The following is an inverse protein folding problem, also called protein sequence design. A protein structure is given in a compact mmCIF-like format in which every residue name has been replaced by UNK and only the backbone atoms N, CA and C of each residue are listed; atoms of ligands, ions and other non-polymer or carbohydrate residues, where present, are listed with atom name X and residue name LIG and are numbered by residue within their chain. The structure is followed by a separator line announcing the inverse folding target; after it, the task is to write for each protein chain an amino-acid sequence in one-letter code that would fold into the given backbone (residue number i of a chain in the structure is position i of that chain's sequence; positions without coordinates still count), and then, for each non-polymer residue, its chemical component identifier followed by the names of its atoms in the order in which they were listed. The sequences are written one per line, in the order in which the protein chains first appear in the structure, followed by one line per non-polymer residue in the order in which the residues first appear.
data_IF_739205521575
#
_entry.id   IF_739205521575
#
_cell.length_a   1.000
_cell.length_b   1.000
_cell.length_c   1.000
_cell.angle_alpha   90.00
_cell.angle_beta   90.00
_cell.angle_gamma   90.00
#
_symmetry.space_group_name_H-M   'P 1'
#
loop_
_entity.id
_entity.type
_entity.pdbx_description
1 polymer ?
#
# COMPACT_ATOMS: atom_id res chain seq x y z
N UNK A 1 38.27 -35.41 8.49
CA UNK A 1 38.64 -35.69 10.02
C UNK A 1 37.49 -35.44 10.70
N UNK A 2 36.88 -36.06 12.05
CA UNK A 2 35.87 -35.94 13.00
C UNK A 2 36.62 -35.36 14.20
N UNK A 3 35.89 -34.34 14.60
CA UNK A 3 35.94 -34.30 15.89
C UNK A 3 34.72 -34.25 16.85
N UNK A 4 36.02 -34.77 18.24
CA UNK A 4 34.73 -34.76 19.51
C UNK A 4 34.39 -33.83 20.16
N UNK A 5 33.93 -33.59 20.87
CA UNK A 5 33.44 -32.42 21.46
C UNK A 5 32.21 -32.84 22.96
N UNK A 6 32.68 -31.92 24.09
CA UNK A 6 32.13 -32.42 25.19
C UNK A 6 31.72 -31.12 25.46
N UNK A 7 30.38 -30.47 25.94
CA UNK A 7 30.07 -29.59 26.84
C UNK A 7 30.75 -29.79 28.18
N UNK A 8 30.86 -28.09 29.02
CA UNK A 8 31.69 -28.26 30.19
C UNK A 8 30.20 -27.06 30.91
N UNK A 9 29.10 -27.10 30.43
CA UNK A 9 28.49 -25.56 31.00
C UNK A 9 28.75 -24.69 31.70
N UNK A 10 30.01 -24.33 31.05
CA UNK A 10 30.23 -23.03 31.97
C UNK A 10 29.78 -21.82 31.23
N UNK A 11 28.97 -21.00 31.60
CA UNK A 11 28.06 -19.73 31.26
C UNK A 11 28.91 -18.51 30.67
N UNK A 12 29.42 -18.09 31.62
CA UNK A 12 30.61 -17.13 32.12
C UNK A 12 31.78 -17.77 30.64
N UNK A 13 32.26 -18.35 31.23
CA UNK A 13 33.67 -18.74 29.51
C UNK A 13 32.60 -18.88 28.70
N UNK A 14 31.54 -19.28 28.36
CA UNK A 14 31.00 -19.51 27.13
C UNK A 14 30.64 -17.89 26.53
N UNK A 15 30.58 -17.09 27.29
CA UNK A 15 30.25 -15.82 26.83
C UNK A 15 31.49 -14.67 26.30
N UNK A 16 32.85 -15.20 27.21
CA UNK A 16 34.13 -14.98 26.61
C UNK A 16 34.66 -15.38 25.54
N UNK A 17 34.22 -16.10 25.48
CA UNK A 17 34.86 -16.86 24.16
C UNK A 17 34.28 -17.00 22.79
N UNK A 18 32.73 -16.39 23.12
CA UNK A 18 32.16 -16.25 21.88
C UNK A 18 32.18 -14.61 21.16
N UNK A 19 32.94 -13.69 22.54
CA UNK A 19 33.08 -12.87 22.27
C UNK A 19 33.56 -11.80 20.93
N UNK A 20 34.74 -12.59 19.90
CA UNK A 20 35.80 -12.03 18.95
C UNK A 20 34.77 -12.56 17.67
N UNK A 21 33.56 -13.15 17.82
CA UNK A 21 32.79 -13.92 16.56
C UNK A 21 31.70 -12.64 16.29
N UNK A 22 31.65 -11.17 17.41
CA UNK A 22 30.99 -10.63 17.30
C UNK A 22 32.26 -9.18 16.54
N UNK A 23 33.00 -9.66 15.92
CA UNK A 23 34.22 -8.53 15.13
C UNK A 23 33.83 -6.97 15.55
N UNK A 24 34.04 -6.93 16.53
CA UNK A 24 34.09 -5.40 17.05
C UNK A 24 35.03 -4.64 16.64
N UNK A 25 35.33 -3.54 16.42
CA UNK A 25 35.89 -2.58 16.14
C UNK A 25 36.26 -1.70 16.81
N UNK A 26 37.70 -0.74 17.37
CA UNK A 26 37.72 0.27 18.07
C UNK A 26 37.01 1.26 18.00
N UNK A 27 36.60 1.84 16.43
CA UNK A 27 35.49 2.77 16.09
C UNK A 27 34.48 3.22 16.74
N UNK A 28 34.67 4.41 17.15
CA UNK A 28 33.07 5.00 17.94
C UNK A 28 31.68 4.86 17.07
N UNK A 29 30.55 5.09 18.00
CA UNK A 29 29.45 4.61 17.22
C UNK A 29 29.50 3.74 16.08
N UNK A 30 30.53 2.39 16.40
CA UNK A 30 29.90 1.11 15.90
C UNK A 30 29.61 0.10 16.72
N UNK A 31 28.94 -0.96 16.10
CA UNK A 31 28.22 -2.43 16.50
C UNK A 31 28.99 -3.51 16.02
N UNK A 32 28.53 -4.48 15.95
CA UNK A 32 28.92 -5.83 15.17
C UNK A 32 29.78 -5.23 14.24
N UNK A 33 30.23 -6.05 13.18
CA UNK A 33 31.68 -6.09 12.17
C UNK A 33 32.12 -4.52 12.18
N UNK A 34 32.44 -3.53 13.26
CA UNK A 34 32.22 -2.11 13.19
C UNK A 34 31.35 -1.44 11.69
N UNK A 35 30.06 -2.07 11.96
CA UNK A 35 29.01 -1.43 11.22
C UNK A 35 28.28 -0.15 12.16
N UNK A 36 28.55 0.96 11.55
CA UNK A 36 28.19 2.25 12.11
C UNK A 36 26.32 1.96 12.72
N UNK A 37 26.44 2.58 14.11
CA UNK A 37 25.33 2.72 14.86
C UNK A 37 24.85 4.42 15.43
N UNK A 38 23.67 4.51 14.78
CA UNK A 38 23.25 6.06 15.67
C UNK A 38 23.22 5.59 17.26
N UNK A 39 23.75 6.88 17.73
CA UNK A 39 23.22 6.82 19.35
C UNK A 39 22.10 6.29 19.87
N UNK A 40 21.64 5.48 20.73
CA UNK A 40 20.64 5.61 21.02
C UNK A 40 20.03 5.91 22.38
N UNK A 41 18.74 6.38 22.92
CA UNK A 41 18.46 7.60 23.70
C UNK A 41 18.12 6.43 24.71
N UNK A 42 18.65 5.69 25.62
CA UNK A 42 18.47 4.54 26.33
C UNK A 42 17.55 5.01 27.47
N UNK A 43 17.55 5.81 28.37
CA UNK A 43 16.21 6.48 28.95
C UNK A 43 15.53 6.51 28.69
N UNK A 44 14.95 6.90 27.45
CA UNK A 44 13.56 7.20 27.14
C UNK A 44 13.26 6.39 25.29
N UNK A 45 13.73 5.18 25.39
CA UNK A 45 13.46 3.69 24.42
C UNK A 45 12.83 2.63 25.02
N UNK A 46 11.95 2.31 23.97
CA UNK A 46 11.57 0.87 24.58
C UNK A 46 11.93 -0.07 23.33
N UNK A 47 12.36 -1.51 23.17
CA UNK A 47 12.45 -2.92 22.22
C UNK A 47 11.53 -3.36 22.21
N UNK A 48 11.32 -4.27 21.20
CA UNK A 48 11.05 -5.88 21.76
C UNK A 48 12.00 -6.77 20.63
N UNK A 49 12.22 -7.55 21.69
CA UNK A 49 12.91 -8.45 20.78
C UNK A 49 11.94 -9.64 20.89
N UNK A 50 12.75 -10.23 19.44
CA UNK A 50 11.64 -11.19 18.62
C UNK A 50 12.47 -12.13 18.48
N UNK A 51 12.11 -13.39 17.58
CA UNK A 51 12.09 -14.67 17.46
C UNK A 51 13.45 -15.35 18.73
N UNK A 52 14.97 -15.29 18.75
CA UNK A 52 16.06 -15.76 19.45
C UNK A 52 15.74 -15.28 20.97
N UNK A 53 15.59 -13.75 21.00
CA UNK A 53 15.17 -13.10 22.17
C UNK A 53 14.20 -13.46 22.69
N UNK A 54 13.29 -14.22 22.38
CA UNK A 54 12.23 -14.52 23.27
C UNK A 54 12.23 -16.10 22.81
N UNK A 55 12.79 -16.85 22.21
CA UNK A 55 12.90 -18.48 22.60
C UNK A 55 14.40 -18.43 23.46
N UNK A 56 15.07 -17.90 23.69
CA UNK A 56 16.06 -17.96 24.98
C UNK A 56 15.64 -17.61 25.95
N UNK A 57 14.48 -17.12 26.35
CA UNK A 57 13.83 -16.49 27.56
C UNK A 57 13.15 -17.08 27.49
N UNK A 58 12.49 -18.27 26.58
CA UNK A 58 10.91 -18.96 27.33
C UNK A 58 10.72 -19.77 27.07
N UNK A 59 11.72 -20.60 26.18
CA UNK A 59 11.22 -21.86 25.58
C UNK A 59 11.62 -22.79 26.82
N UNK A 60 12.72 -22.61 27.69
CA UNK A 60 13.50 -23.40 28.93
C UNK A 60 13.51 -22.64 30.11
N UNK A 61 13.51 -21.57 29.61
CA UNK A 61 13.84 -20.42 30.93
C UNK A 61 12.82 -20.38 31.52
N UNK A 62 11.12 -19.99 30.72
CA UNK A 62 10.54 -20.01 31.22
C UNK A 62 10.08 -18.35 31.73
N UNK A 63 10.67 -17.25 31.03
CA UNK A 63 10.82 -15.66 31.61
C UNK A 63 10.97 -14.92 30.39
N UNK A 64 10.10 -15.25 29.68
CA UNK A 64 9.59 -14.54 28.43
C UNK A 64 9.10 -13.30 29.07
N UNK A 65 8.76 -11.99 27.65
CA UNK A 65 8.44 -10.61 28.59
C UNK A 65 8.82 -9.71 28.86
N UNK A 66 9.54 -9.20 29.67
CA UNK A 66 9.98 -8.11 30.08
C UNK A 66 11.52 -8.63 30.76
N UNK A 67 12.32 -8.60 29.84
CA UNK A 67 13.92 -8.60 30.10
C UNK A 67 14.45 -8.08 31.42
N UNK A 68 14.68 -8.64 31.96
CA UNK A 68 15.69 -8.13 33.29
C UNK A 68 17.72 -9.13 33.25
N UNK A 69 18.65 -8.39 32.92
CA UNK A 69 19.64 -9.40 32.46
C UNK A 69 20.09 -9.85 33.65
N UNK A 70 20.06 -9.73 35.23
CA UNK A 70 20.78 -9.97 36.39
C UNK A 70 19.75 -11.65 36.36
N UNK A 71 18.32 -11.36 36.59
CA UNK A 71 17.21 -13.03 36.44
C UNK A 71 17.90 -13.83 35.37
N UNK A 72 18.10 -13.19 33.98
CA UNK A 72 18.49 -14.05 32.76
C UNK A 72 20.09 -14.58 32.85
N UNK A 73 20.82 -13.78 33.70
CA UNK A 73 22.29 -14.63 33.76
C UNK A 73 22.28 -15.51 34.48
N UNK A 74 21.48 -15.44 35.56
CA UNK A 74 21.33 -16.25 36.62
C UNK A 74 20.65 -18.22 36.11
N UNK A 75 19.56 -17.74 35.51
CA UNK A 75 18.69 -18.71 34.86
C UNK A 75 19.41 -19.37 33.75
N UNK A 76 19.99 -18.57 32.63
CA UNK A 76 21.45 -19.20 31.90
C UNK A 76 22.24 -19.95 32.75
N UNK A 77 22.67 -19.64 33.63
CA UNK A 77 24.13 -19.92 34.23
C UNK A 77 23.74 -21.57 34.72
N UNK A 78 22.11 -21.57 35.76
CA UNK A 78 21.75 -22.54 36.37
C UNK A 78 21.58 -23.43 35.09
N UNK A 79 20.75 -23.40 34.03
CA UNK A 79 20.89 -23.82 33.04
C UNK A 79 21.67 -24.92 32.30
N UNK A 80 23.08 -23.97 32.09
CA UNK A 80 24.10 -24.70 31.59
C UNK A 80 24.89 -25.30 32.44
N UNK A 81 25.14 -25.14 33.90
CA UNK A 81 25.77 -25.80 34.61
C UNK A 81 24.54 -27.26 35.15
N UNK A 82 23.15 -27.48 34.57
CA UNK A 82 23.08 -28.90 34.59
C UNK A 82 23.00 -29.68 33.85
N UNK A 83 23.53 -31.03 34.62
CA UNK A 83 24.01 -32.84 33.93
C UNK A 83 22.78 -32.71 32.27
N UNK A 84 23.53 -32.78 31.42
CA UNK A 84 22.66 -33.33 30.68
C UNK A 84 21.59 -34.39 30.39
N UNK A 85 22.10 -35.53 30.90
CA UNK A 85 20.68 -36.27 31.35
C UNK A 85 19.81 -35.55 32.38
N UNK A 86 20.32 -34.71 33.37
CA UNK A 86 18.81 -34.07 33.74
C UNK A 86 18.38 -32.79 32.76
N UNK A 87 18.71 -32.12 32.04
CA UNK A 87 18.27 -31.71 30.99
C UNK A 87 17.22 -32.23 29.96
N UNK A 88 17.94 -33.53 29.56
CA UNK A 88 17.17 -34.27 29.05
C UNK A 88 15.75 -35.57 29.49
N UNK A 89 15.86 -35.54 31.21
CA UNK A 89 14.73 -36.20 31.31
C UNK A 89 13.83 -35.10 31.62
N UNK A 90 14.02 -33.37 31.84
CA UNK A 90 12.97 -32.84 32.02
C UNK A 90 12.27 -32.35 30.36
N UNK A 91 12.99 -32.16 29.75
CA UNK A 91 12.47 -32.75 27.80
C UNK A 91 11.61 -33.60 27.98
N UNK A 92 12.04 -34.95 28.55
CA UNK A 92 10.98 -36.32 28.05
C UNK A 92 10.01 -35.99 28.53
N UNK A 93 9.66 -35.20 30.15
CA UNK A 93 8.08 -35.19 30.87
C UNK A 93 7.84 -33.90 30.95
N UNK A 94 8.49 -32.99 29.59
CA UNK A 94 7.32 -31.93 29.32
C UNK A 94 7.41 -30.64 29.95
N UNK A 95 8.64 -30.30 30.43
CA UNK A 95 8.97 -29.44 31.68
C UNK A 95 9.55 -28.41 30.86
N UNK A 96 10.05 -28.01 29.51
CA UNK A 96 9.54 -27.09 28.41
C UNK A 96 8.89 -26.77 28.02
N UNK A 97 8.89 -25.60 27.06
CA UNK A 97 7.40 -25.12 26.44
C UNK A 97 7.53 -25.76 25.39
N UNK A 98 6.13 -26.18 24.66
CA UNK A 98 5.89 -27.37 23.89
C UNK A 98 6.32 -27.25 22.42
N UNK A 99 6.84 -25.76 22.23
CA UNK A 99 7.27 -26.10 20.80
C UNK A 99 9.31 -26.02 21.32
N UNK A 100 9.60 -26.52 21.88
CA UNK A 100 10.70 -26.33 22.55
C UNK A 100 11.40 -28.06 21.86
N UNK A 101 12.50 -28.16 21.09
CA UNK A 101 12.87 -29.44 20.86
C UNK A 101 14.40 -30.06 21.02
N UNK A 102 14.75 -30.69 21.12
CA UNK A 102 15.83 -31.04 21.36
C UNK A 102 17.12 -30.38 20.80
N UNK A 103 17.01 -29.57 19.71
CA UNK A 103 17.97 -28.68 19.40
C UNK A 103 17.60 -27.49 20.25
N UNK A 104 16.65 -27.02 20.32
CA UNK A 104 16.54 -26.13 21.62
C UNK A 104 17.24 -26.51 22.83
N UNK A 105 16.90 -27.69 23.52
CA UNK A 105 17.28 -27.95 24.62
C UNK A 105 19.27 -28.36 23.90
N UNK A 106 19.64 -28.16 23.73
CA UNK A 106 20.97 -28.87 23.00
C UNK A 106 21.76 -27.37 22.72
N UNK A 107 20.90 -26.45 22.40
CA UNK A 107 21.88 -25.14 21.41
C UNK A 107 21.41 -24.04 22.86
N UNK A 108 20.47 -24.38 23.47
CA UNK A 108 20.27 -22.81 24.57
C UNK A 108 21.24 -22.03 25.65
N UNK A 109 22.44 -22.86 25.20
CA UNK A 109 23.45 -22.33 26.73
C UNK A 109 24.35 -21.14 25.56
N UNK A 110 24.83 -21.52 24.17
CA UNK A 110 25.21 -20.91 23.05
C UNK A 110 24.24 -19.96 22.70
N UNK A 111 23.15 -19.82 22.47
CA UNK A 111 22.38 -19.24 22.05
C UNK A 111 21.91 -17.86 23.06
N UNK A 112 21.64 -18.42 24.38
CA UNK A 112 21.57 -17.14 25.68
C UNK A 112 23.01 -16.81 25.95
N UNK A 113 23.80 -17.13 25.52
CA UNK A 113 25.67 -16.69 25.54
C UNK A 113 25.20 -15.19 24.34
N UNK A 114 25.29 -15.92 23.41
CA UNK A 114 24.55 -15.39 22.05
C UNK A 114 24.11 -13.98 22.38
N UNK A 115 22.93 -14.04 22.03
CA UNK A 115 21.98 -13.24 22.44
C UNK A 115 21.86 -12.21 24.13
N UNK A 116 22.64 -12.42 24.96
CA UNK A 116 23.54 -11.55 25.58
C UNK A 116 24.19 -10.58 25.66
N UNK A 117 25.66 -11.55 24.64
CA UNK A 117 26.51 -10.97 24.19
C UNK A 117 26.48 -9.70 23.10
N UNK A 118 25.61 -10.15 22.07
CA UNK A 118 24.83 -9.20 20.74
C UNK A 118 24.43 -8.25 21.13
N UNK A 119 23.16 -7.76 22.33
CA UNK A 119 22.61 -7.38 23.22
C UNK A 119 23.19 -6.53 23.56
N UNK A 120 24.09 -6.88 25.01
CA UNK A 120 24.74 -5.49 25.61
C UNK A 120 26.12 -4.72 25.13
N UNK A 121 26.89 -5.63 24.62
CA UNK A 121 28.32 -5.55 24.46
C UNK A 121 28.05 -5.35 22.38
N UNK A 122 27.39 -6.10 21.74
CA UNK A 122 27.34 -5.84 20.19
C UNK A 122 26.63 -4.21 19.95
N UNK A 123 25.32 -4.36 20.38
CA UNK A 123 24.39 -2.83 20.18
C UNK A 123 24.85 -2.37 21.60
N UNK A 124 25.64 -2.54 22.45
CA UNK A 124 26.10 -1.54 23.64
C UNK A 124 24.60 -1.20 24.44
N UNK A 125 23.83 -2.19 24.84
CA UNK A 125 22.68 -1.71 25.53
C UNK A 125 23.36 -2.17 27.08
N UNK A 126 23.22 -0.78 28.02
CA UNK A 126 23.11 -1.19 29.34
C UNK A 126 22.81 -2.59 29.91
N UNK A 127 23.22 -2.85 30.86
CA UNK A 127 22.67 -3.69 31.72
C UNK A 127 21.99 -3.98 32.69
N UNK A 128 21.59 -2.40 33.25
CA UNK A 128 20.49 -2.05 33.64
C UNK A 128 19.48 -1.57 33.14
N UNK A 129 19.46 -2.10 31.80
CA UNK A 129 18.40 -1.64 30.27
C UNK A 129 16.76 -2.57 30.84
N UNK A 130 15.86 -1.57 31.03
CA UNK A 130 14.38 -2.89 31.67
C UNK A 130 13.14 -2.19 30.64
N UNK A 131 13.52 -1.54 29.75
CA UNK A 131 12.21 -1.27 28.54
C UNK A 131 12.39 -2.37 27.17
N UNK A 132 13.23 -3.90 27.34
CA UNK A 132 13.00 -4.64 26.00
C UNK A 132 12.13 -5.57 26.89
N UNK A 133 11.49 -6.03 25.89
CA UNK A 133 10.38 -6.85 26.04
C UNK A 133 10.26 -7.73 24.44
N UNK A 134 11.18 -9.48 25.92
CA UNK A 134 10.55 -10.10 24.43
C UNK A 134 9.40 -11.08 23.98
N UNK A 135 9.35 -11.15 22.84
CA UNK A 135 7.57 -11.54 22.47
C UNK A 135 7.73 -12.26 21.29
N UNK A 136 6.96 -13.21 21.06
CA UNK A 136 6.70 -14.02 20.30
C UNK A 136 5.33 -13.42 19.27
N UNK A 137 4.80 -12.47 19.83
CA UNK A 137 3.56 -12.48 18.92
C UNK A 137 3.14 -10.39 19.85
N UNK A 138 2.44 -9.27 18.95
CA UNK A 138 1.48 -8.23 19.39
C UNK A 138 0.46 -8.45 19.55
N UNK A 139 -0.43 -8.43 20.27
CA UNK A 139 -1.73 -8.51 20.55
C UNK A 139 -2.12 -10.13 20.16
N UNK A 140 -1.75 -10.79 19.81
CA UNK A 140 -1.67 -12.00 19.69
C UNK A 140 -1.75 -11.93 18.00
N UNK A 141 -0.99 -11.61 17.66
CA UNK A 141 -0.81 -11.38 16.40
C UNK A 141 0.30 -11.36 15.99
N UNK A 142 1.13 -12.12 15.15
CA UNK A 142 2.52 -12.28 14.49
C UNK A 142 2.81 -10.81 13.87
N UNK A 143 3.88 -10.40 14.27
CA UNK A 143 4.76 -9.18 13.68
C UNK A 143 4.67 -9.20 12.30
N UNK A 144 3.88 -9.04 10.93
CA UNK A 144 4.34 -9.08 10.01
C UNK A 144 4.98 -7.49 9.47
N UNK A 145 6.41 -7.83 8.49
CA UNK A 145 6.74 -6.84 7.96
C UNK A 145 6.13 -6.17 6.83
N UNK A 146 5.41 -7.33 6.26
CA UNK A 146 4.60 -6.99 5.09
C UNK A 146 3.24 -5.80 5.05
N UNK A 147 2.91 -5.96 6.47
CA UNK A 147 2.06 -4.94 6.62
C UNK A 147 2.41 -3.24 6.47
N UNK A 148 3.97 -3.44 7.52
CA UNK A 148 4.78 -2.18 7.41
C UNK A 148 4.97 -1.97 5.84
N UNK A 149 5.15 -2.56 4.80
CA UNK A 149 5.43 -2.42 3.14
C UNK A 149 4.33 -1.63 2.69
N UNK A 150 3.02 -2.65 3.09
CA UNK A 150 1.97 -2.36 1.68
C UNK A 150 1.56 -0.90 2.61
N UNK A 151 1.34 -0.31 4.17
CA UNK A 151 0.86 0.51 4.68
C UNK A 151 1.91 1.78 4.26
N UNK A 152 3.68 1.78 3.75
CA UNK A 152 4.59 2.90 3.23
C UNK A 152 4.10 2.43 1.54
N UNK A 153 3.53 1.82 1.15
CA UNK A 153 3.30 1.74 -0.47
C UNK A 153 1.72 2.75 -0.65
N UNK A 154 0.86 2.33 0.62
CA UNK A 154 -0.58 2.95 0.41
C UNK A 154 -0.90 4.65 1.32
N UNK A 155 0.87 4.99 1.37
CA UNK A 155 1.03 6.25 2.52
C UNK A 155 -0.05 7.43 1.23
N UNK A 156 0.07 7.25 0.55
CA UNK A 156 -0.64 8.67 -0.13
C UNK A 156 -1.99 8.62 -1.03
N UNK A 157 -2.89 7.69 -0.55
CA UNK A 157 -4.26 6.84 -0.51
C UNK A 157 -5.04 8.10 0.04
N UNK A 158 -4.72 8.35 1.06
CA UNK A 158 -5.77 9.16 2.05
C UNK A 158 -5.51 10.66 1.36
N UNK A 159 -4.70 11.49 0.45
CA UNK A 159 -4.31 11.94 -0.13
C UNK A 159 -5.40 12.36 -1.29
N UNK A 160 -5.82 11.92 -2.00
CA UNK A 160 -6.75 11.79 -2.90
C UNK A 160 -8.18 12.19 -2.22
N UNK A 161 -8.57 11.84 -1.26
CA UNK A 161 -10.00 12.16 0.05
C UNK A 161 -9.80 13.29 0.41
N UNK A 162 -8.27 14.07 1.07
CA UNK A 162 -7.87 15.31 1.36
C UNK A 162 -7.87 16.47 0.29
N UNK A 163 -7.53 16.01 -1.02
CA UNK A 163 -6.65 16.90 -1.97
C UNK A 163 -8.12 16.86 -3.17
N UNK A 164 -9.22 15.97 -2.89
CA UNK A 164 -10.51 16.33 -3.89
C UNK A 164 -10.83 17.58 -3.94
N UNK A 165 -10.46 18.88 -3.16
CA UNK A 165 -11.17 20.34 -2.91
C UNK A 165 -9.60 21.10 -3.72
N UNK A 166 -8.43 20.48 -3.42
CA UNK A 166 -7.59 21.68 -3.82
C UNK A 166 -7.35 21.29 -5.33
N UNK A 167 -7.62 19.94 -5.96
CA UNK A 167 -7.28 19.57 -7.21
C UNK A 167 -8.61 19.52 -8.29
N UNK A 168 -9.47 20.46 -7.70
CA UNK A 168 -10.60 21.10 -8.41
C UNK A 168 -9.77 21.55 -9.31
N UNK A 169 -9.43 21.16 -10.90
CA UNK A 169 -8.63 21.92 -11.68
C UNK A 169 -9.25 23.63 -12.13
N UNK A 170 -8.45 24.42 -11.98
CA UNK A 170 -8.42 25.92 -12.26
C UNK A 170 -8.89 26.24 -13.71
N UNK A 171 -9.75 25.23 -14.33
CA UNK A 171 -10.45 25.39 -15.74
C UNK A 171 -10.44 27.30 -16.01
N UNK A 172 -9.23 27.07 -16.57
CA UNK A 172 -9.63 28.82 -17.53
C UNK A 172 -10.97 29.07 -18.49
N UNK A 173 -11.36 30.34 -18.18
CA UNK A 173 -12.74 30.68 -18.48
C UNK A 173 -13.17 30.18 -19.99
N UNK A 174 -12.01 30.08 -20.90
CA UNK A 174 -11.52 29.52 -22.40
C UNK A 174 -13.47 28.85 -23.06
N UNK A 175 -14.02 28.09 -21.85
CA UNK A 175 -15.36 27.31 -22.60
C UNK A 175 -16.34 28.50 -22.69
N UNK A 176 -16.23 29.27 -22.01
CA UNK A 176 -17.67 30.34 -22.19
C UNK A 176 -16.88 31.21 -23.84
N UNK A 177 -15.89 31.91 -23.90
CA UNK A 177 -15.84 32.05 -25.46
C UNK A 177 -16.16 31.51 -26.80
N UNK A 178 -16.07 30.11 -26.39
CA UNK A 178 -16.19 29.52 -27.74
C UNK A 178 -17.86 29.36 -27.91
N UNK A 179 -18.20 29.21 -26.75
CA UNK A 179 -20.11 29.31 -26.88
C UNK A 179 -20.52 30.24 -27.19
N UNK A 180 -20.62 31.41 -26.69
CA UNK A 180 -20.81 32.85 -27.30
C UNK A 180 -20.61 33.04 -28.69
N UNK A 181 -19.46 32.75 -29.34
CA UNK A 181 -19.58 32.44 -30.96
C UNK A 181 -20.16 31.73 -31.99
N UNK A 182 -19.81 30.22 -31.27
CA UNK A 182 -21.19 29.34 -31.90
C UNK A 182 -22.53 29.94 -31.60
N UNK A 183 -23.26 30.57 -30.84
CA UNK A 183 -24.41 31.34 -31.17
C UNK A 183 -25.24 32.24 -31.74
N UNK A 184 -24.13 33.22 -32.00
CA UNK A 184 -24.08 34.73 -33.16
C UNK A 184 -23.57 33.71 -34.58
N UNK A 185 -23.21 32.45 -34.36
CA UNK A 185 -23.01 32.16 -35.97
C UNK A 185 -24.19 31.02 -36.41
N UNK A 186 -25.09 30.82 -35.20
CA UNK A 186 -26.62 30.08 -35.92
C UNK A 186 -27.37 31.15 -35.60
N UNK A 187 -27.81 32.46 -35.55
CA UNK A 187 -28.16 33.07 -35.30
C UNK A 187 -28.34 33.96 -36.92
N UNK A 188 -26.91 33.86 -37.00
CA UNK A 188 -26.39 34.37 -38.38
C UNK A 188 -27.21 33.79 -39.65
N UNK A 189 -26.70 32.42 -39.59
CA UNK A 189 -26.99 31.21 -40.75
C UNK A 189 -28.57 31.44 -40.68
N UNK A 190 -29.31 31.72 -39.44
CA UNK A 190 -30.88 31.33 -39.63
C UNK A 190 -31.60 32.39 -40.39
N UNK A 191 -30.70 33.68 -40.24
CA UNK A 191 -31.61 35.22 -40.82
C UNK A 191 -31.23 34.91 -42.11
N UNK A 192 -30.28 34.59 -42.75
CA UNK A 192 -29.68 34.64 -43.84
C UNK A 192 -30.57 33.04 -44.56
N UNK A 193 -30.90 32.23 -44.33
CA UNK A 193 -31.85 31.34 -44.53
C UNK A 193 -33.19 31.92 -44.57
N UNK A 194 -34.03 32.74 -43.67
CA UNK A 194 -35.23 32.84 -44.00
C UNK A 194 -35.37 34.04 -44.63
N UNK A 195 -34.40 35.08 -44.62
CA UNK A 195 -34.11 35.99 -45.48
C UNK A 195 -34.11 35.91 -47.68
N UNK A 196 -33.59 34.58 -47.72
CA UNK A 196 -33.91 33.61 -48.78
C UNK A 196 -34.78 33.23 -49.15
N UNK A 197 -35.82 32.43 -48.26
CA UNK A 197 -37.07 32.35 -48.48
C UNK A 197 -37.83 33.39 -48.64
N UNK A 198 -37.83 34.34 -47.82
CA UNK A 198 -38.48 35.67 -48.02
C UNK A 198 -38.60 36.14 -49.29
N UNK A 199 -37.47 36.43 -49.91
CA UNK A 199 -37.15 36.80 -51.17
C UNK A 199 -37.71 35.69 -52.12
N UNK A 200 -37.58 34.35 -51.94
CA UNK A 200 -38.24 33.48 -52.92
C UNK A 200 -39.71 33.31 -52.69
N UNK A 201 -39.87 33.93 -51.58
CA UNK A 201 -41.81 33.89 -51.75
C UNK A 201 -42.01 35.52 -52.40
N UNK A 202 -41.22 36.09 -52.24
CA UNK A 202 -41.15 37.87 -52.96
C UNK A 202 -41.32 37.76 -54.48
N UNK A 203 -40.50 36.60 -54.61
CA UNK A 203 -39.89 36.35 -56.22
C UNK A 203 -41.65 35.93 -56.52
N UNK A 204 -41.98 34.67 -56.25
CA UNK A 204 -42.90 34.16 -56.45
C UNK A 204 -44.55 34.88 -56.52
N UNK A 205 -44.40 35.70 -55.54
CA UNK A 205 -45.70 36.23 -55.62
C UNK A 205 -45.42 37.69 -56.58
N UNK A 206 -44.43 38.17 -56.93
CA UNK A 206 -44.10 38.84 -58.34
C UNK A 206 -43.90 38.30 -58.78
N UNK A 207 -43.91 36.68 -59.69
CA UNK A 207 -43.72 36.08 -60.93
C UNK A 207 -45.69 35.68 -60.59
N UNK A 208 -46.25 35.39 -60.37
CA UNK A 208 -47.48 34.98 -59.41
C UNK A 208 -48.88 36.95 -59.86
N UNK A 209 -48.01 37.48 -59.70
CA UNK A 209 -48.73 38.63 -59.88
C UNK A 209 -48.49 39.13 -61.59
N UNK A 210 -47.03 39.15 -61.98
CA UNK A 210 -46.78 39.20 -63.58
C UNK A 210 -48.12 37.80 -64.49
N UNK A 211 -47.93 36.92 -64.24
CA UNK A 211 -48.48 35.79 -64.78
C UNK A 211 -49.76 36.10 -64.52
N UNK A 212 -50.74 36.62 -63.22
CA UNK A 212 -52.14 37.47 -63.31
C UNK A 212 -52.39 38.83 -64.39
N UNK A 213 -51.08 39.39 -64.66
CA UNK A 213 -51.31 40.55 -65.02
C UNK A 213 -51.28 40.09 -66.90
N UNK A 214 -50.58 38.95 -66.86
CA UNK A 214 -50.30 38.49 -68.59
C UNK A 214 -51.49 37.50 -68.79
N UNK A 215 -52.55 37.24 -67.86
CA UNK A 215 -53.62 36.35 -67.77
C UNK A 215 -54.25 36.93 -68.39
N UNK A 216 -54.94 38.39 -68.36
CA UNK A 216 -55.73 39.42 -68.52
C UNK A 216 -55.86 39.84 -70.24
N UNK A 217 -56.26 38.57 -71.18
CA UNK A 217 -56.64 39.02 -72.34
C UNK A 217 -58.23 37.57 -73.06
N UNK A 218 -58.93 37.94 -73.01
CA UNK A 218 -60.31 36.63 -73.04
C UNK A 218 -60.17 36.92 -74.87
N UNK A 219 -60.44 35.58 -74.90
CA UNK A 219 -60.72 35.26 -76.04
C UNK A 219 -62.18 35.50 -76.40
N UNK A 220 -62.26 35.49 -78.03
CA UNK A 220 -63.13 36.12 -78.45
C UNK A 220 -63.69 35.32 -79.00
N UNK A 221 -64.88 35.15 -79.08
CA UNK A 221 -66.56 34.48 -79.60
C UNK A 221 -66.16 33.65 -80.74
N UNK A 222 -67.52 32.61 -80.76
CA UNK A 222 -68.42 33.04 -81.58
C UNK A 222 -69.24 31.38 -81.44
N UNK A 223 -70.61 31.69 -81.53
CA UNK A 223 -71.54 30.49 -81.86
C UNK A 223 -71.71 30.16 -83.67
N UNK A 224 -71.98 28.71 -83.96
CA UNK A 224 -72.92 28.10 -83.78
C UNK A 224 -72.92 26.46 -85.07
N UNK A 225 -73.64 25.76 -84.54
CA UNK A 225 -73.86 24.72 -85.75
C UNK A 225 -73.71 23.41 -85.32
N UNK A 226 -74.58 22.34 -84.54
CA UNK A 226 -75.35 20.91 -84.51
C UNK A 226 -75.20 20.50 -86.09
N UNK A 227 -75.31 18.69 -86.04
CA UNK A 227 -74.89 17.84 -85.00
C UNK A 227 -74.57 16.23 -85.72
N UNK A 228 -74.76 15.16 -85.11
CA UNK A 228 -74.82 13.87 -85.18
C UNK A 228 -74.40 13.19 -84.44
N UNK A 229 -75.01 12.20 -83.28
CA UNK A 229 -74.79 11.01 -83.77
C UNK A 229 -74.26 9.68 -82.96
N UNK A 230 -73.73 9.46 -81.63
CA UNK A 230 -73.98 7.96 -81.60
C UNK A 230 -73.34 7.31 -80.79
N UNK A 231 -73.67 6.75 -79.27
CA UNK A 231 -72.87 5.87 -78.27
C UNK A 231 -73.05 4.84 -78.97
N UNK A 232 -72.55 3.30 -78.15
CA UNK A 232 -71.89 2.85 -77.24
C UNK A 232 -70.77 1.78 -77.51
N UNK A 233 -69.93 1.53 -76.24
CA UNK A 233 -69.07 0.34 -75.69
C UNK A 233 -68.41 -0.61 -76.76
N UNK A 234 -67.46 -0.82 -76.28
CA UNK A 234 -67.53 -1.70 -74.74
C UNK A 234 -66.41 -2.54 -74.45
N UNK A 235 -65.93 -2.95 -73.47
CA UNK A 235 -65.29 -4.32 -73.09
C UNK A 235 -63.35 -4.01 -72.76
#
# INVERSE_FOLDING_TARGET
QTLYLRGTGDFPLCRDVIQPFMNKTNETQTSLNGIYQPPIHFENSEFYGFSEFFYCTEDVLRMGGDYNAAQFLKAANEYCATKWSVLWERFDRGLYASHADLHRVKYQCFKSAWMYEVFHNGFGFPVNYNNLKTALQVYDKEVQWTLGAILYRTRFLPLRDIQQENFRGNHPHWRSFAFVYNHYLFFACFFIVLLSILLYLLRLRRIHRRTVHNGSSPPLWIEEGLPSQKIPGGL
#
